data_IF_274496915203
#
_entry.id   IF_274496915203
#
_cell.length_a   1.000
_cell.length_b   1.000
_cell.length_c   1.000
_cell.angle_alpha   90.00
_cell.angle_beta   90.00
_cell.angle_gamma   90.00
#
_symmetry.space_group_name_H-M   'P 1'
#
loop_
_entity.id
_entity.type
_entity.pdbx_description
1 polymer ?
#
# COMPACT_ATOMS: atom_id res chain seq x y z
N UNK A 1 4.04 -0.80 47.32
CA UNK A 1 4.59 -0.55 46.02
C UNK A 1 3.50 -1.29 44.91
N UNK A 2 2.79 -0.10 45.03
CA UNK A 2 1.75 -0.79 43.50
C UNK A 2 1.98 -0.33 42.08
N UNK A 3 2.00 -1.43 41.31
CA UNK A 3 3.11 -1.42 40.21
C UNK A 3 1.52 -0.77 39.10
N UNK A 4 1.51 0.56 38.58
CA UNK A 4 0.80 1.72 37.11
C UNK A 4 0.92 0.24 36.31
N UNK A 5 -1.25 -0.10 35.87
CA UNK A 5 -1.31 -0.90 34.86
C UNK A 5 -1.07 0.15 33.65
N UNK A 6 -0.75 -0.70 32.61
CA UNK A 6 -0.53 0.63 31.59
C UNK A 6 -2.06 -0.10 31.04
N UNK A 7 -2.73 1.40 30.72
CA UNK A 7 -3.53 1.64 30.32
C UNK A 7 -3.25 1.54 28.90
N UNK A 8 -3.89 0.20 27.86
CA UNK A 8 -4.17 0.17 26.75
C UNK A 8 -4.61 1.10 26.49
N UNK A 9 -4.46 2.19 25.65
CA UNK A 9 -5.27 3.10 24.84
C UNK A 9 -4.82 2.38 23.63
N UNK A 10 -5.67 1.79 22.96
CA UNK A 10 -6.10 1.30 22.01
C UNK A 10 -6.50 2.93 21.09
N UNK A 11 -6.43 3.92 20.78
CA UNK A 11 -6.72 5.16 19.85
C UNK A 11 -7.64 4.23 18.28
N UNK A 12 -8.92 3.87 18.94
CA UNK A 12 -8.90 3.58 17.45
C UNK A 12 -8.66 4.68 16.97
N UNK A 13 -8.07 4.62 15.74
CA UNK A 13 -8.30 5.87 14.51
C UNK A 13 -10.04 5.83 13.98
N UNK A 14 -10.62 6.48 14.77
CA UNK A 14 -11.87 6.78 14.42
C UNK A 14 -11.42 7.61 12.99
N UNK A 15 -11.22 7.52 12.21
CA UNK A 15 -11.06 8.18 10.72
C UNK A 15 -12.53 8.86 10.94
N UNK A 16 -12.50 9.99 11.27
CA UNK A 16 -13.92 10.87 11.07
C UNK A 16 -13.68 11.70 10.31
N UNK A 17 -13.26 11.56 8.65
CA UNK A 17 -13.61 11.81 7.56
C UNK A 17 -14.81 11.48 7.05
N UNK A 18 -15.26 10.45 7.66
CA UNK A 18 -16.62 9.93 7.00
C UNK A 18 -17.43 10.96 6.81
N UNK A 19 -17.72 12.12 7.92
CA UNK A 19 -18.74 13.31 7.86
C UNK A 19 -18.39 14.26 6.36
N UNK A 20 -17.44 14.40 6.33
CA UNK A 20 -17.27 15.40 5.87
C UNK A 20 -16.63 14.94 4.69
N UNK A 21 -16.57 14.07 3.65
CA UNK A 21 -16.13 13.25 2.66
C UNK A 21 -17.57 13.09 1.99
N UNK A 22 -18.62 12.29 2.56
CA UNK A 22 -19.61 12.04 2.13
C UNK A 22 -20.76 12.47 1.66
N UNK A 23 -20.82 14.06 1.49
CA UNK A 23 -21.57 14.76 1.25
C UNK A 23 -21.69 15.45 0.19
N UNK A 24 -20.04 14.91 -0.97
CA UNK A 24 -20.39 15.94 -2.19
C UNK A 24 -20.76 15.63 -2.88
N UNK A 25 -22.07 16.45 -4.06
CA UNK A 25 -22.60 16.17 -4.94
C UNK A 25 -21.65 16.42 -6.19
N UNK A 26 -22.09 15.80 -7.29
CA UNK A 26 -21.05 15.56 -8.52
C UNK A 26 -22.43 15.65 -9.85
N UNK A 27 -22.10 15.95 -10.69
CA UNK A 27 -22.42 16.34 -11.96
C UNK A 27 -21.74 16.15 -13.03
N UNK A 28 -21.90 14.95 -14.36
CA UNK A 28 -20.65 14.82 -14.98
C UNK A 28 -21.56 15.71 -16.91
N UNK A 29 -20.77 16.29 -17.39
CA UNK A 29 -20.33 16.99 -18.55
C UNK A 29 -20.11 16.05 -19.46
N UNK A 30 -21.38 15.21 -20.49
CA UNK A 30 -21.04 14.44 -21.50
C UNK A 30 -21.22 15.43 -22.88
N UNK A 31 -20.68 14.83 -23.90
CA UNK A 31 -21.03 15.58 -25.58
C UNK A 31 -22.45 16.22 -25.72
N UNK A 32 -23.51 15.31 -24.68
CA UNK A 32 -25.32 15.46 -24.97
C UNK A 32 -25.52 15.87 -23.89
N UNK A 33 -24.55 16.53 -22.81
CA UNK A 33 -25.29 17.50 -22.07
C UNK A 33 -24.86 17.62 -20.89
N UNK A 34 -25.16 17.84 -19.57
CA UNK A 34 -24.94 17.48 -17.95
C UNK A 34 -26.48 16.20 -17.10
N UNK A 35 -25.30 15.44 -16.86
CA UNK A 35 -26.18 14.87 -16.07
C UNK A 35 -27.18 15.29 -14.96
N UNK A 36 -27.96 15.05 -14.09
CA UNK A 36 -28.36 15.34 -12.93
C UNK A 36 -27.64 15.27 -12.24
N UNK A 37 -27.72 16.37 -10.81
CA UNK A 37 -26.85 16.25 -9.64
C UNK A 37 -26.94 14.81 -9.05
N UNK A 38 -26.03 14.08 -8.95
CA UNK A 38 -25.86 12.92 -7.88
C UNK A 38 -25.26 13.11 -6.38
N UNK A 39 -25.31 12.35 -5.77
CA UNK A 39 -24.85 12.35 -4.38
C UNK A 39 -23.38 11.32 -4.42
N UNK A 40 -21.69 11.57 -4.34
CA UNK A 40 -20.84 10.93 -3.79
C UNK A 40 -21.08 10.57 -2.68
N UNK A 41 -21.37 9.16 -2.52
CA UNK A 41 -21.38 7.99 -1.54
C UNK A 41 -20.24 7.57 -0.58
N UNK A 42 -19.27 7.54 -1.41
CA UNK A 42 -17.70 7.44 -1.09
C UNK A 42 -16.78 7.67 -1.57
N UNK A 43 -14.80 7.80 -1.55
CA UNK A 43 -13.97 8.73 -2.26
C UNK A 43 -14.08 9.82 -1.78
N UNK A 44 -12.68 10.05 -2.74
CA UNK A 44 -11.91 11.25 -2.70
C UNK A 44 -11.83 11.69 -4.10
N UNK A 45 -11.49 13.28 -4.00
CA UNK A 45 -11.72 13.99 -5.14
C UNK A 45 -10.31 13.60 -5.66
N UNK A 46 -10.10 13.54 -7.54
CA UNK A 46 -8.63 13.58 -8.19
C UNK A 46 -8.50 14.86 -7.71
N UNK A 47 -6.99 15.47 -7.45
CA UNK A 47 -6.57 16.49 -7.71
C UNK A 47 -6.75 17.10 -6.19
N UNK A 48 -7.55 16.42 -5.37
CA UNK A 48 -7.49 17.15 -4.16
C UNK A 48 -6.20 16.59 -3.30
N UNK A 49 -5.42 17.55 -2.50
CA UNK A 49 -4.49 17.79 -1.59
C UNK A 49 -4.97 16.79 -0.46
N UNK A 50 -6.04 16.75 -0.08
CA UNK A 50 -6.34 15.90 1.09
C UNK A 50 -6.97 14.34 0.93
N UNK A 51 -7.05 14.17 -0.66
CA UNK A 51 -6.94 12.67 -0.99
C UNK A 51 -5.26 12.08 -1.06
N UNK A 52 -4.16 12.99 -1.15
CA UNK A 52 -3.42 12.44 -1.07
C UNK A 52 -2.45 11.77 0.42
N UNK A 53 -3.24 13.12 1.37
CA UNK A 53 -2.74 13.29 2.59
C UNK A 53 -3.48 11.62 3.17
N UNK A 54 -5.08 11.41 2.75
CA UNK A 54 -6.11 10.26 3.40
C UNK A 54 -5.13 9.09 2.71
N UNK A 55 -4.62 8.80 1.46
CA UNK A 55 -3.75 7.76 1.36
C UNK A 55 -2.72 7.34 1.60
N UNK A 56 -2.13 8.38 1.97
CA UNK A 56 -0.40 8.43 2.39
C UNK A 56 -1.10 8.12 4.36
N UNK A 57 -2.24 8.32 5.25
CA UNK A 57 -2.43 7.61 6.03
C UNK A 57 -3.30 6.42 6.11
N UNK A 58 -3.34 5.88 4.57
CA UNK A 58 -3.72 4.37 4.33
C UNK A 58 -2.69 3.54 4.18
N UNK A 59 -1.93 4.10 3.37
CA UNK A 59 -0.35 3.10 3.27
C UNK A 59 0.15 2.99 4.40
N UNK A 60 0.10 4.13 6.02
CA UNK A 60 0.94 4.18 6.66
C UNK A 60 0.40 2.83 7.52
N UNK A 61 -0.63 3.25 7.50
CA UNK A 61 -1.97 2.12 8.59
C UNK A 61 -1.68 0.32 8.04
N UNK A 62 -1.89 0.23 6.81
CA UNK A 62 -1.50 -1.16 6.66
C UNK A 62 0.18 -1.77 6.43
N UNK A 63 1.13 -0.89 6.43
CA UNK A 63 2.26 -1.03 6.57
C UNK A 63 2.95 -1.42 8.04
N UNK A 64 2.30 -0.58 8.96
CA UNK A 64 2.07 -0.73 10.05
C UNK A 64 1.38 -2.45 10.63
N UNK A 65 0.42 -2.29 10.20
CA UNK A 65 -0.59 -3.44 10.72
C UNK A 65 0.11 -4.81 10.10
N UNK A 66 0.54 -4.67 8.91
CA UNK A 66 1.60 -5.83 8.37
C UNK A 66 2.78 -6.25 9.26
N UNK A 67 2.69 -5.74 9.90
CA UNK A 67 4.16 -5.53 10.98
C UNK A 67 5.74 -5.02 10.31
N UNK A 68 5.44 -4.43 9.59
CA UNK A 68 6.36 -4.13 8.45
C UNK A 68 7.45 -3.13 9.40
N UNK A 69 7.06 -2.42 10.25
CA UNK A 69 8.37 -1.86 11.35
C UNK A 69 8.85 -2.98 12.28
N UNK A 70 8.35 -3.84 12.64
CA UNK A 70 8.81 -4.60 13.74
C UNK A 70 9.45 -6.01 13.15
N UNK A 71 9.40 -6.50 11.83
CA UNK A 71 9.86 -7.13 11.26
C UNK A 71 11.26 -7.38 10.76
N UNK A 72 12.42 -8.55 11.26
CA UNK A 72 13.80 -8.23 10.98
C UNK A 72 13.88 -8.72 9.26
N UNK A 73 13.02 -9.11 8.32
CA UNK A 73 12.72 -8.95 7.00
C UNK A 73 13.25 -7.39 6.45
N UNK A 74 14.13 -7.71 5.65
CA UNK A 74 14.34 -6.87 4.69
C UNK A 74 15.94 -6.84 4.31
N UNK A 75 16.00 -5.78 3.38
CA UNK A 75 17.64 -5.78 3.15
C UNK A 75 18.22 -4.52 4.03
N UNK A 76 19.67 -4.91 4.62
CA UNK A 76 20.83 -4.35 5.20
C UNK A 76 21.02 -2.95 4.56
N UNK A 77 20.86 -1.71 4.44
CA UNK A 77 21.78 -1.00 3.98
C UNK A 77 21.91 0.12 5.01
N UNK A 78 23.57 1.00 5.48
CA UNK A 78 24.15 1.17 5.84
C UNK A 78 23.46 1.34 7.26
N UNK A 79 23.49 -0.39 8.21
CA UNK A 79 23.19 -0.69 9.17
C UNK A 79 21.42 -0.43 9.65
N UNK A 80 20.73 -0.05 8.86
CA UNK A 80 19.27 0.07 8.97
C UNK A 80 18.66 -1.02 8.20
N UNK A 81 17.61 -1.55 8.52
CA UNK A 81 17.08 -2.61 7.83
C UNK A 81 16.10 -2.21 7.02
N UNK A 82 15.73 -2.22 5.91
CA UNK A 82 14.70 -1.49 4.83
C UNK A 82 14.25 -3.10 4.08
N UNK A 83 12.85 -2.81 4.26
CA UNK A 83 11.85 -3.89 3.80
C UNK A 83 10.55 -3.27 3.00
N UNK A 84 10.74 -1.92 2.48
CA UNK A 84 9.91 -1.24 1.85
C UNK A 84 10.21 -0.01 1.61
N UNK A 85 9.84 0.53 0.15
CA UNK A 85 10.27 1.97 -0.24
C UNK A 85 8.57 2.09 -0.62
N UNK A 86 8.33 3.47 -0.72
CA UNK A 86 7.14 3.55 -1.14
C UNK A 86 7.25 5.32 -1.84
N UNK A 87 6.39 5.29 -2.86
CA UNK A 87 6.45 6.52 -4.07
C UNK A 87 5.02 6.75 -4.15
N UNK A 88 3.98 8.00 -3.64
CA UNK A 88 2.72 7.64 -3.93
C UNK A 88 2.06 6.15 -3.51
N UNK A 89 1.49 5.71 -4.71
CA UNK A 89 0.61 4.50 -4.73
C UNK A 89 1.66 3.19 -4.95
N UNK A 90 2.61 3.90 -5.44
CA UNK A 90 3.87 2.82 -5.61
C UNK A 90 4.47 2.32 -4.69
N UNK A 91 4.77 1.11 -4.38
CA UNK A 91 5.24 0.50 -3.18
C UNK A 91 6.06 -1.16 -3.27
N UNK A 92 7.43 -0.78 -2.71
CA UNK A 92 8.19 -1.57 -3.45
C UNK A 92 8.44 -2.56 -1.76
N UNK A 93 8.48 -3.78 -1.84
CA UNK A 93 8.70 -4.73 -0.75
C UNK A 93 9.96 -5.21 -1.07
N UNK A 94 10.84 -5.31 0.08
CA UNK A 94 12.08 -5.72 -0.02
C UNK A 94 12.51 -6.67 0.90
N UNK A 95 13.45 -7.94 0.30
CA UNK A 95 13.39 -9.28 1.32
C UNK A 95 14.89 -9.82 0.97
N UNK A 96 15.56 -10.42 1.92
CA UNK A 96 16.99 -10.87 1.77
C UNK A 96 16.23 -12.60 1.41
N UNK A 97 15.27 -12.97 1.92
CA UNK A 97 14.64 -14.22 0.71
C UNK A 97 13.24 -14.55 0.10
N UNK A 98 12.94 -15.51 -0.49
CA UNK A 98 11.75 -15.65 -1.42
C UNK A 98 10.91 -15.95 -0.19
N UNK A 99 10.79 -16.62 0.89
CA UNK A 99 10.01 -17.10 1.94
C UNK A 99 9.72 -15.55 2.67
N UNK A 100 10.38 -14.65 2.95
CA UNK A 100 9.98 -13.43 3.58
C UNK A 100 9.36 -12.95 2.81
N UNK A 101 9.63 -12.70 1.36
CA UNK A 101 8.73 -12.06 0.40
C UNK A 101 7.18 -12.39 0.19
N UNK A 102 7.73 -13.52 0.50
CA UNK A 102 5.92 -13.95 0.21
C UNK A 102 5.39 -13.54 1.65
N UNK A 103 5.78 -13.87 2.37
CA UNK A 103 5.13 -13.54 3.80
C UNK A 103 4.84 -11.99 4.08
N UNK A 104 5.54 -11.03 3.78
CA UNK A 104 5.67 -9.57 3.65
C UNK A 104 4.24 -9.42 2.75
N UNK A 105 4.04 -9.84 1.31
CA UNK A 105 2.90 -9.76 0.31
C UNK A 105 2.05 -9.99 0.69
N UNK A 106 1.89 -11.63 1.27
CA UNK A 106 0.54 -11.58 1.82
C UNK A 106 0.07 -10.75 2.69
N UNK A 107 0.92 -10.70 4.08
CA UNK A 107 0.20 -9.80 5.00
C UNK A 107 -0.33 -8.10 4.71
N UNK A 108 0.48 -7.48 3.63
CA UNK A 108 0.47 -6.65 3.30
C UNK A 108 -0.58 -5.94 2.04
N UNK A 109 -1.06 -7.16 1.58
CA UNK A 109 -2.21 -7.54 0.80
C UNK A 109 -3.26 -7.46 1.56
N UNK A 110 -3.63 -8.51 2.74
CA UNK A 110 -4.32 -9.02 3.86
C UNK A 110 -4.93 -7.29 4.35
N UNK A 111 -4.30 -6.91 4.91
CA UNK A 111 -3.80 -5.91 5.52
C UNK A 111 -4.84 -4.56 4.32
N UNK A 112 -4.21 -4.55 3.03
CA UNK A 112 -5.17 -4.02 1.95
C UNK A 112 -6.45 -3.92 2.00
N UNK A 113 -6.87 -4.85 2.31
CA UNK A 113 -8.30 -5.86 1.94
C UNK A 113 -9.04 -5.13 2.74
N UNK A 114 -8.56 -5.51 4.10
CA UNK A 114 -9.55 -4.76 5.23
C UNK A 114 -9.63 -3.41 4.67
N UNK A 115 -9.06 -2.84 4.73
CA UNK A 115 -9.16 -0.91 4.40
C UNK A 115 -9.99 -0.84 3.09
N UNK A 116 -10.32 -1.97 2.51
CA UNK A 116 -10.95 -1.88 0.57
C UNK A 116 -10.25 -1.22 -0.08
N UNK A 117 -8.60 -1.59 -0.32
CA UNK A 117 -7.50 -1.57 -1.00
C UNK A 117 -7.29 -3.00 -2.09
N UNK A 118 -7.47 -2.59 -2.73
CA UNK A 118 -6.86 -4.02 -3.43
C UNK A 118 -5.43 -3.92 -4.28
N UNK A 119 -4.40 -4.88 -3.88
CA UNK A 119 -3.57 -4.91 -4.79
C UNK A 119 -3.55 -5.13 -6.29
N UNK A 120 -2.93 -4.41 -6.77
CA UNK A 120 -3.04 -4.63 -8.54
C UNK A 120 -1.88 -6.01 -9.25
N UNK A 121 -2.12 -6.85 -9.08
CA UNK A 121 -1.55 -8.05 -9.21
C UNK A 121 -0.55 -7.99 -10.83
N UNK A 122 -1.69 -7.69 -11.72
CA UNK A 122 -1.18 -7.60 -13.19
C UNK A 122 0.14 -6.60 -13.24
N UNK A 123 -0.22 -5.42 -12.52
CA UNK A 123 1.02 -4.24 -12.31
C UNK A 123 2.23 -4.79 -11.64
N UNK A 124 1.66 -5.52 -10.56
CA UNK A 124 2.96 -5.70 -9.75
C UNK A 124 3.99 -6.89 -10.32
N UNK A 125 5.01 -6.06 -9.95
CA UNK A 125 6.65 -7.22 -10.60
C UNK A 125 7.08 -7.36 -9.52
N UNK A 126 8.00 -8.72 -9.89
CA UNK A 126 9.33 -9.32 -9.12
C UNK A 126 10.67 -9.24 -9.79
N UNK A 127 11.59 -8.84 -8.97
CA UNK A 127 12.38 -8.59 -9.24
C UNK A 127 13.90 -9.32 -8.14
N UNK A 128 14.54 -10.52 -8.80
CA UNK A 128 15.43 -11.42 -7.70
C UNK A 128 16.77 -11.33 -8.22
N UNK A 129 17.74 -11.07 -7.37
CA UNK A 129 19.08 -11.66 -7.82
C UNK A 129 19.71 -13.07 -7.74
N UNK A 130 18.70 -13.85 -7.95
CA UNK A 130 18.47 -15.48 -8.54
C UNK A 130 17.25 -15.29 -9.27
N UNK A 131 17.30 -16.38 -9.93
CA UNK A 131 16.72 -17.14 -10.85
C UNK A 131 15.42 -17.33 -10.01
N UNK A 132 14.42 -17.05 -10.23
CA UNK A 132 12.91 -16.95 -9.53
C UNK A 132 12.35 -18.05 -10.60
N UNK A 133 11.45 -19.15 -10.28
CA UNK A 133 10.98 -20.49 -11.31
C UNK A 133 9.21 -19.85 -11.24
N UNK A 134 8.72 -19.48 -10.38
CA UNK A 134 7.06 -18.83 -10.58
C UNK A 134 7.00 -17.88 -9.35
N UNK A 135 6.27 -16.98 -9.68
CA UNK A 135 6.04 -16.33 -8.23
C UNK A 135 4.33 -15.99 -8.45
N UNK A 136 3.60 -16.17 -7.37
CA UNK A 136 2.18 -16.15 -7.46
C UNK A 136 1.72 -15.34 -6.30
N UNK A 137 0.51 -15.01 -6.51
CA UNK A 137 0.03 -14.18 -5.80
C UNK A 137 -1.55 -14.51 -5.83
N UNK A 138 -2.78 -14.80 -4.97
CA UNK A 138 -3.61 -15.35 -5.18
C UNK A 138 -3.99 -16.79 -6.59
N UNK A 139 -2.95 -17.52 -7.11
CA UNK A 139 -3.10 -18.45 -8.37
C UNK A 139 -3.29 -17.33 -9.60
N UNK A 140 -2.30 -16.13 -9.22
CA UNK A 140 -1.91 -15.27 -10.55
C UNK A 140 -0.37 -15.28 -10.87
N UNK A 141 -0.44 -15.54 -11.71
CA UNK A 141 1.47 -15.30 -11.71
C UNK A 141 2.01 -13.69 -12.13
N UNK A 142 3.00 -13.83 -10.88
CA UNK A 142 3.87 -12.24 -11.21
C UNK A 142 4.94 -12.16 -12.31
N UNK A 143 5.23 -11.71 -13.17
CA UNK A 143 5.62 -11.31 -14.16
C UNK A 143 7.34 -10.90 -13.43
N UNK A 144 8.80 -11.81 -13.49
CA UNK A 144 9.93 -11.53 -13.19
C UNK A 144 10.61 -10.84 -14.17
N UNK A 145 10.89 -9.74 -13.76
CA UNK A 145 11.33 -8.20 -14.25
C UNK A 145 13.28 -8.13 -14.11
N UNK A 146 14.02 -7.66 -14.92
CA UNK A 146 15.29 -7.39 -14.52
C UNK A 146 15.67 -6.25 -14.13
N UNK A 147 14.50 -4.81 -14.48
CA UNK A 147 14.59 -3.56 -14.07
C UNK A 147 13.17 -3.33 -14.01
N UNK A 148 13.05 -2.62 -12.68
CA UNK A 148 11.74 -1.71 -12.79
C UNK A 148 11.59 0.14 -12.67
N UNK A 149 11.00 0.63 -12.75
CA UNK A 149 10.60 2.13 -12.98
C UNK A 149 9.93 2.46 -11.07
N UNK A 150 10.68 2.59 -10.10
CA UNK A 150 9.98 3.49 -9.20
C UNK A 150 10.39 5.30 -8.75
N UNK A 151 8.96 6.10 -9.22
CA UNK A 151 9.66 7.29 -8.79
C UNK A 151 9.76 8.34 -10.21
N UNK A 152 9.95 7.36 -11.17
CA UNK A 152 10.42 8.06 -12.56
C UNK A 152 11.85 7.36 -12.41
N UNK A 153 12.53 6.69 -11.60
CA UNK A 153 13.90 6.34 -11.61
C UNK A 153 13.89 4.96 -12.06
N UNK A 154 14.82 4.39 -12.91
CA UNK A 154 15.05 3.03 -13.71
C UNK A 154 15.76 2.40 -12.37
N UNK A 155 15.38 1.36 -11.91
CA UNK A 155 16.30 0.25 -11.39
C UNK A 155 16.86 -1.04 -12.06
N UNK A 156 17.49 -1.39 -11.83
CA UNK A 156 18.23 -2.57 -12.41
C UNK A 156 18.98 -3.57 -11.65
N UNK A 157 18.66 -4.87 -11.57
CA UNK A 157 19.47 -5.80 -10.88
C UNK A 157 20.60 -5.79 -11.77
N UNK A 158 22.12 -5.20 -11.32
CA UNK A 158 23.28 -5.68 -11.43
C UNK A 158 23.47 -6.91 -10.90
N UNK A 159 23.99 -8.36 -11.22
CA UNK A 159 24.94 -9.29 -11.29
C UNK A 159 26.55 -8.72 -10.74
#
# INVERSE_FOLDING_TARGET
>A
MENPERDGNTRSLDLAPEKSICRSKATVRTGHGTTDWFQVGKGVCQGCIVSLCLFDLYAEFIMRNAGLDETKAGIKIARRNINNLRYADDTTLMAESEEELKSLSVKVKEESEIVGLKVNIQKTKIMASCPITSWEIDGETVETVTDFILGGLQNHCRW
#
